data_IF_910159505067
#
_entry.id   IF_910159505067
#
_cell.length_a   1.000
_cell.length_b   1.000
_cell.length_c   1.000
_cell.angle_alpha   90.00
_cell.angle_beta   90.00
_cell.angle_gamma   90.00
#
_symmetry.space_group_name_H-M   'P 1'
#
loop_
_entity.id
_entity.type
_entity.pdbx_description
1 polymer ?
#
# COMPACT_ATOMS: atom_id res chain seq x y z
N UNK A 1 64.72 43.00 4.00
CA UNK A 1 64.73 41.71 4.84
C UNK A 1 63.28 41.36 5.46
N UNK A 2 62.54 40.50 4.26
CA UNK A 2 61.00 40.82 4.96
C UNK A 2 60.60 39.12 5.90
N UNK A 3 60.30 39.70 6.96
CA UNK A 3 59.96 38.42 7.93
C UNK A 3 58.50 38.15 7.66
N UNK A 4 58.82 36.94 6.70
CA UNK A 4 57.31 36.16 6.76
C UNK A 4 56.41 35.24 7.90
N UNK A 5 55.63 35.49 8.77
CA UNK A 5 55.24 35.23 9.30
C UNK A 5 54.21 34.01 8.82
N UNK A 6 54.42 32.93 8.99
CA UNK A 6 53.36 31.53 8.91
C UNK A 6 52.45 31.52 9.90
N UNK A 7 51.15 31.63 9.58
CA UNK A 7 50.34 31.63 10.62
C UNK A 7 49.60 30.34 10.24
N UNK A 8 49.67 29.29 11.58
CA UNK A 8 49.47 27.69 11.58
C UNK A 8 48.11 27.91 11.98
N UNK A 9 47.20 27.38 11.06
CA UNK A 9 45.94 27.29 11.00
C UNK A 9 45.57 26.03 11.83
N UNK A 10 45.98 26.27 13.17
CA UNK A 10 45.35 24.67 14.09
C UNK A 10 43.84 24.95 13.90
N UNK A 11 42.77 24.49 13.06
CA UNK A 11 41.28 24.58 13.17
C UNK A 11 41.36 22.73 12.93
N UNK A 12 41.90 21.83 14.14
CA UNK A 12 41.26 20.65 14.26
C UNK A 12 40.21 20.60 15.01
N UNK A 13 38.75 21.23 13.89
CA UNK A 13 37.77 20.85 14.74
C UNK A 13 37.09 19.23 15.47
N UNK A 14 36.97 19.92 16.72
CA UNK A 14 36.57 19.24 17.30
C UNK A 14 35.41 18.23 17.28
N UNK A 15 35.24 16.54 16.57
CA UNK A 15 33.80 16.29 16.42
C UNK A 15 33.51 15.62 17.47
N UNK A 16 31.94 16.49 17.69
CA UNK A 16 31.65 15.96 18.63
C UNK A 16 31.16 14.96 18.90
N UNK A 17 31.67 13.66 19.37
CA UNK A 17 30.92 12.61 19.73
C UNK A 17 29.91 12.34 20.49
N UNK A 18 28.68 12.48 19.69
CA UNK A 18 27.21 11.83 20.07
C UNK A 18 27.27 10.96 21.24
N UNK A 19 27.13 11.33 22.39
CA UNK A 19 27.10 10.13 23.51
C UNK A 19 25.31 9.70 23.60
N UNK A 20 25.49 8.36 23.14
CA UNK A 20 24.50 7.72 23.53
C UNK A 20 24.21 7.58 24.65
N UNK A 21 24.83 7.62 25.49
CA UNK A 21 24.56 7.32 27.12
C UNK A 21 23.76 8.75 27.72
N UNK A 22 23.34 9.72 27.02
CA UNK A 22 23.19 11.14 27.09
C UNK A 22 21.14 10.44 27.29
N UNK A 23 21.31 9.79 26.29
CA UNK A 23 19.64 9.93 25.96
C UNK A 23 19.17 8.44 26.74
N UNK A 24 19.61 7.50 27.56
CA UNK A 24 18.88 6.56 28.46
C UNK A 24 18.09 7.23 29.57
N UNK A 25 18.91 8.74 30.16
CA UNK A 25 17.92 9.16 31.10
C UNK A 25 17.01 10.08 30.49
N UNK A 26 17.29 10.13 29.70
CA UNK A 26 15.48 11.40 29.35
C UNK A 26 14.31 10.11 29.10
N UNK A 27 14.87 9.31 28.38
CA UNK A 27 13.87 7.97 27.77
C UNK A 27 13.01 7.60 29.24
N UNK A 28 14.18 7.73 30.65
CA UNK A 28 13.51 6.59 31.68
C UNK A 28 12.04 7.71 32.48
N UNK A 29 12.66 9.20 32.10
CA UNK A 29 11.17 9.95 33.11
C UNK A 29 10.49 10.25 31.64
N UNK A 30 10.33 10.23 30.08
CA UNK A 30 9.59 10.19 29.07
C UNK A 30 8.60 9.22 29.27
N UNK A 31 9.17 7.55 29.63
CA UNK A 31 8.04 6.48 29.60
C UNK A 31 7.34 6.85 31.39
N UNK A 32 7.80 7.41 32.07
CA UNK A 32 7.20 7.36 33.27
C UNK A 32 5.60 8.27 33.54
N UNK A 33 5.54 9.44 32.36
CA UNK A 33 4.35 10.17 32.07
C UNK A 33 3.50 9.24 31.52
N UNK A 34 2.07 9.68 31.79
CA UNK A 34 0.65 9.07 31.86
C UNK A 34 0.84 9.37 30.11
N UNK A 35 1.14 10.47 29.61
CA UNK A 35 1.22 10.22 28.04
C UNK A 35 2.27 9.51 27.34
N UNK A 36 3.38 8.96 27.84
CA UNK A 36 4.13 7.76 27.30
C UNK A 36 3.40 6.97 26.70
N UNK A 37 2.29 6.55 26.89
CA UNK A 37 1.02 6.01 25.85
C UNK A 37 0.56 6.13 25.09
N UNK A 38 0.75 7.30 24.11
CA UNK A 38 0.41 7.44 22.72
C UNK A 38 1.13 7.12 21.47
N UNK A 39 2.71 7.46 21.90
CA UNK A 39 3.74 6.83 21.11
C UNK A 39 3.17 5.09 21.12
N UNK A 40 3.56 4.18 21.81
CA UNK A 40 3.03 3.05 21.25
C UNK A 40 1.63 2.72 20.57
N UNK A 41 0.89 3.54 20.53
CA UNK A 41 -0.78 3.46 20.49
C UNK A 41 -0.62 4.36 18.64
N UNK A 42 0.17 5.22 18.67
CA UNK A 42 0.59 5.53 17.15
C UNK A 42 1.27 4.69 16.31
N UNK A 43 2.91 4.53 17.09
CA UNK A 43 2.87 3.05 16.20
C UNK A 43 2.37 2.23 15.81
N UNK A 44 1.51 1.41 16.87
CA UNK A 44 0.68 0.56 16.67
C UNK A 44 -0.59 0.66 15.78
N UNK A 45 -0.99 1.90 15.47
CA UNK A 45 -2.04 2.83 14.67
C UNK A 45 -1.16 2.45 12.92
N UNK A 46 -0.09 2.82 12.90
CA UNK A 46 0.66 3.15 11.91
C UNK A 46 1.10 2.17 10.94
N UNK A 47 1.17 0.94 11.94
CA UNK A 47 1.35 -0.69 11.87
C UNK A 47 0.40 -0.88 11.24
N UNK A 48 -1.01 -0.74 11.91
CA UNK A 48 -2.06 -1.52 11.14
C UNK A 48 -2.45 -0.98 10.20
N UNK A 49 -2.18 0.69 9.71
CA UNK A 49 -2.63 1.27 8.35
C UNK A 49 -2.01 0.68 7.46
N UNK A 50 -0.56 0.49 7.81
CA UNK A 50 0.85 -0.08 6.73
C UNK A 50 0.27 -1.42 6.10
N UNK A 51 -0.02 -1.97 7.51
CA UNK A 51 -0.93 -3.63 7.05
C UNK A 51 -1.65 -3.70 6.39
N UNK A 52 -3.00 -3.07 6.48
CA UNK A 52 -4.31 -2.97 5.83
C UNK A 52 -3.99 -2.40 4.05
N UNK A 53 -3.22 -1.23 3.94
CA UNK A 53 -2.74 -0.87 2.78
C UNK A 53 -2.04 -2.06 1.82
N UNK A 54 -0.85 -2.63 2.69
CA UNK A 54 -0.19 -3.22 1.76
C UNK A 54 -0.55 -4.81 1.38
N UNK A 55 -2.09 -5.41 2.59
CA UNK A 55 -2.70 -5.91 1.55
C UNK A 55 -3.86 -5.79 1.14
N UNK A 56 -4.10 -4.89 1.01
CA UNK A 56 -4.97 -4.96 -0.26
C UNK A 56 -4.21 -4.19 -1.80
N UNK A 57 -3.23 -3.69 -1.05
CA UNK A 57 -2.62 -3.13 -2.54
C UNK A 57 -2.09 -4.90 -3.67
N UNK A 58 -1.67 -5.63 -2.51
CA UNK A 58 -1.45 -7.25 -2.76
C UNK A 58 -2.21 -8.10 -3.31
N UNK A 59 -3.59 -8.21 -2.73
CA UNK A 59 -4.61 -8.60 -3.27
C UNK A 59 -5.03 -7.84 -4.55
N UNK A 60 -5.03 -6.64 -4.67
CA UNK A 60 -5.24 -5.94 -5.68
C UNK A 60 -4.64 -6.68 -7.24
N UNK A 61 -3.09 -6.55 -6.63
CA UNK A 61 -2.25 -6.96 -7.95
C UNK A 61 -2.49 -8.06 -8.11
N UNK A 62 -2.92 -9.23 -7.28
CA UNK A 62 -3.46 -10.74 -7.27
C UNK A 62 -4.08 -10.74 -8.48
N UNK A 63 -5.52 -9.97 -8.06
CA UNK A 63 -7.11 -9.75 -8.93
C UNK A 63 -6.35 -9.71 -10.18
N UNK A 64 -5.49 -8.01 -10.73
CA UNK A 64 -5.36 -7.60 -12.05
C UNK A 64 -4.70 -8.40 -12.61
N UNK A 65 -4.10 -9.44 -12.28
CA UNK A 65 -3.13 -11.35 -12.38
C UNK A 65 -3.98 -11.92 -12.92
N UNK A 66 -4.86 -11.97 -12.15
CA UNK A 66 -5.98 -12.92 -12.62
C UNK A 66 -7.05 -12.66 -13.75
N UNK A 67 -7.83 -11.82 -13.40
CA UNK A 67 -8.00 -10.86 -14.63
C UNK A 67 -7.66 -10.90 -15.86
N UNK A 68 -6.29 -10.56 -16.17
CA UNK A 68 -5.16 -10.10 -17.37
C UNK A 68 -5.04 -11.60 -17.73
N UNK A 69 -5.30 -12.82 -17.15
CA UNK A 69 -4.90 -14.01 -17.71
C UNK A 69 -6.04 -14.96 -17.72
N UNK A 70 -7.62 -14.72 -18.52
CA UNK A 70 -8.49 -15.16 -18.04
C UNK A 70 -8.50 -17.03 -18.72
N UNK A 71 -9.10 -17.56 -18.04
CA UNK A 71 -8.65 -18.80 -18.21
C UNK A 71 -10.43 -20.05 -18.54
N UNK A 72 -10.57 -20.48 -19.49
CA UNK A 72 -12.07 -21.41 -19.98
C UNK A 72 -12.57 -22.26 -18.46
N UNK A 73 -13.78 -21.84 -18.30
CA UNK A 73 -14.48 -22.04 -17.22
C UNK A 73 -14.38 -20.79 -15.66
N UNK A 74 -13.49 -19.75 -16.22
CA UNK A 74 -13.85 -18.86 -15.09
C UNK A 74 -14.86 -18.16 -14.94
N UNK A 75 -15.03 -17.78 -13.93
CA UNK A 75 -16.41 -16.84 -13.19
C UNK A 75 -15.98 -15.59 -13.15
N UNK A 76 -16.83 -14.81 -13.68
CA UNK A 76 -16.87 -13.34 -13.73
C UNK A 76 -17.79 -12.63 -13.10
N UNK A 77 -17.89 -11.87 -12.20
CA UNK A 77 -18.69 -10.48 -12.41
C UNK A 77 -18.84 -9.71 -13.01
N UNK A 78 -19.60 -9.64 -14.34
CA UNK A 78 -19.74 -9.01 -15.52
C UNK A 78 -20.49 -7.35 -15.12
N UNK A 79 -20.00 -5.85 -15.38
CA UNK A 79 -20.79 -5.13 -15.46
C UNK A 79 -21.16 -5.17 -16.97
N UNK A 80 -22.83 -5.45 -17.14
CA UNK A 80 -23.52 -5.38 -18.43
C UNK A 80 -23.67 -3.99 -18.58
N UNK A 81 -23.61 -2.70 -18.12
CA UNK A 81 -23.37 -1.53 -18.72
C UNK A 81 -22.30 -1.47 -19.96
N UNK A 82 -21.29 -2.23 -20.46
CA UNK A 82 -20.23 -2.09 -20.99
C UNK A 82 -21.30 -2.60 -22.73
N UNK A 83 -22.46 -3.55 -22.61
CA UNK A 83 -22.93 -3.92 -23.72
C UNK A 83 -24.32 -3.98 -23.89
N UNK A 84 -25.25 -3.40 -22.70
CA UNK A 84 -26.08 -2.86 -23.07
C UNK A 84 -26.42 -1.93 -22.57
N UNK A 85 -27.54 -0.78 -22.96
CA UNK A 85 -27.74 0.59 -22.31
C UNK A 85 -29.31 0.16 -21.87
N UNK A 86 -30.07 -0.93 -22.32
CA UNK A 86 -31.59 -0.50 -21.85
C UNK A 86 -31.02 -2.18 -20.98
N UNK A 87 -30.85 -1.35 -19.20
CA UNK A 87 -30.76 -2.57 -18.61
C UNK A 87 -32.22 -2.18 -17.36
N UNK A 88 -32.62 -3.25 -17.07
CA UNK A 88 -33.51 -2.90 -15.33
C UNK A 88 -33.01 -1.95 -14.63
N UNK A 89 -33.55 -1.22 -14.14
CA UNK A 89 -33.05 -0.08 -12.76
C UNK A 89 -32.74 -0.89 -11.68
N UNK A 90 -31.63 -1.41 -11.89
CA UNK A 90 -30.65 -2.02 -10.13
C UNK A 90 -30.12 -3.40 -10.55
N UNK A 91 -30.06 -3.54 -12.12
CA UNK A 91 -29.23 -5.04 -12.32
C UNK A 91 -28.18 -4.01 -13.28
N UNK A 92 -27.01 -4.00 -12.42
CA UNK A 92 -25.49 -3.51 -13.03
C UNK A 92 -24.83 -4.63 -13.41
N UNK A 93 -24.79 -5.62 -12.60
CA UNK A 93 -24.14 -6.87 -12.47
C UNK A 93 -24.20 -8.09 -12.95
N UNK A 94 -23.82 -8.82 -13.94
CA UNK A 94 -24.38 -10.51 -14.21
C UNK A 94 -23.10 -11.68 -13.64
N UNK A 95 -23.59 -12.44 -13.76
CA UNK A 95 -22.41 -13.76 -13.62
C UNK A 95 -22.33 -14.19 -15.25
N UNK A 96 -20.88 -13.88 -15.37
CA UNK A 96 -20.49 -14.35 -16.77
C UNK A 96 -19.29 -15.60 -17.06
N UNK A 97 -19.64 -16.28 -17.58
CA UNK A 97 -18.70 -18.09 -17.38
C UNK A 97 -17.61 -17.36 -19.35
N UNK A 98 -16.80 -17.83 -18.80
CA UNK A 98 -15.80 -17.56 -19.94
C UNK A 98 -16.02 -19.17 -20.76
N UNK A 99 -16.21 -18.87 -22.06
CA UNK A 99 -16.56 -20.55 -22.71
C UNK A 99 -15.53 -20.71 -23.70
N UNK A 100 -14.73 -19.71 -24.27
CA UNK A 100 -13.64 -20.17 -25.41
C UNK A 100 -12.67 -19.07 -25.60
N UNK A 101 -11.58 -18.80 -26.12
CA UNK A 101 -10.79 -17.98 -26.14
C UNK A 101 -10.26 -18.41 -27.19
N UNK A 102 -10.28 -17.55 -28.13
CA UNK A 102 -9.36 -17.27 -29.29
C UNK A 102 -8.46 -15.83 -29.67
N UNK A 103 -7.01 -16.06 -29.70
CA UNK A 103 -6.64 -14.89 -29.41
C UNK A 103 -6.79 -14.05 -28.25
N UNK A 104 -6.87 -12.98 -28.92
CA UNK A 104 -7.67 -11.81 -28.21
C UNK A 104 -8.77 -11.91 -27.56
N UNK A 105 -9.61 -12.70 -28.16
CA UNK A 105 -11.08 -12.78 -28.32
C UNK A 105 -11.50 -13.64 -27.30
N UNK A 106 -12.41 -12.94 -26.35
CA UNK A 106 -12.80 -13.75 -25.03
C UNK A 106 -14.24 -14.10 -25.07
N UNK A 107 -14.59 -15.22 -25.54
CA UNK A 107 -16.41 -15.53 -25.44
C UNK A 107 -16.95 -16.20 -23.98
N UNK A 108 -17.68 -15.01 -23.72
CA UNK A 108 -19.26 -15.30 -22.15
C UNK A 108 -19.67 -15.40 -22.23
N UNK A 109 -20.26 -16.11 -21.51
CA UNK A 109 -21.59 -16.46 -21.54
C UNK A 109 -22.71 -16.20 -19.97
N UNK A 110 -22.80 -15.43 -20.00
CA UNK A 110 -23.99 -14.95 -19.13
C UNK A 110 -25.39 -15.44 -18.58
N UNK A 111 -25.03 -15.64 -16.98
CA UNK A 111 -26.32 -16.53 -16.38
C UNK A 111 -27.59 -15.64 -16.79
N UNK A 112 -28.75 -15.84 -16.22
CA UNK A 112 -30.13 -15.17 -16.31
C UNK A 112 -30.14 -15.29 -14.78
N UNK A 113 -29.05 -15.35 -13.89
CA UNK A 113 -29.12 -14.86 -11.97
C UNK A 113 -28.73 -13.59 -11.78
N UNK A 114 -29.49 -12.60 -11.44
CA UNK A 114 -29.19 -11.52 -10.66
C UNK A 114 -28.91 -10.92 -9.31
N UNK A 115 -27.95 -9.93 -9.19
CA UNK A 115 -27.60 -10.05 -7.89
C UNK A 115 -28.45 -8.29 -7.62
N UNK A 116 -29.07 -8.55 -6.44
CA UNK A 116 -29.75 -7.09 -5.89
C UNK A 116 -28.77 -6.05 -5.63
N UNK A 117 -29.04 -5.18 -5.80
CA UNK A 117 -27.85 -3.86 -5.40
C UNK A 117 -28.21 -3.57 -3.88
#
# INVERSE_FOLDING_TARGET
MFKVSRVENSNNGQVQRLKLSAFIPTFKHFIASKKSLLIPVLFFLAYYSYYVIYQTSRDQQQTHQIVATPKINDIYLFDFRIVSHNLRPNEKYRIAKVVDITGDIITLVYGSFYYPN
#
